data_IF_921892155838
#
_entry.id   IF_921892155838
#
_cell.length_a   1.000
_cell.length_b   1.000
_cell.length_c   1.000
_cell.angle_alpha   90.00
_cell.angle_beta   90.00
_cell.angle_gamma   90.00
#
_symmetry.space_group_name_H-M   'P 1'
#
loop_
_entity.id
_entity.type
_entity.pdbx_description
1 polymer ?
#
# COMPACT_ATOMS: atom_id res chain seq x y z
N UNK A 1 -67.22 -3.18 -38.87
CA UNK A 1 -65.97 -3.66 -39.66
C UNK A 1 -65.31 -2.49 -39.05
N UNK A 2 -63.71 -2.63 -38.87
CA UNK A 2 -63.00 -1.56 -37.94
C UNK A 2 -61.70 -1.42 -39.44
N UNK A 3 -61.54 0.02 -39.55
CA UNK A 3 -60.58 0.69 -40.60
C UNK A 3 -59.58 0.74 -39.95
N UNK A 4 -58.45 -0.56 -40.58
CA UNK A 4 -57.29 -0.40 -39.60
C UNK A 4 -56.10 0.85 -40.70
N UNK A 5 -56.13 1.93 -39.51
CA UNK A 5 -54.70 2.90 -40.23
C UNK A 5 -53.55 2.18 -39.87
N UNK A 6 -52.68 2.32 -40.71
CA UNK A 6 -51.34 1.60 -40.41
C UNK A 6 -50.51 2.34 -40.35
N UNK A 7 -50.51 3.33 -39.16
CA UNK A 7 -48.83 3.82 -39.16
C UNK A 7 -47.74 3.24 -38.84
N UNK A 8 -46.84 3.50 -40.00
CA UNK A 8 -45.72 3.59 -40.24
C UNK A 8 -45.06 4.10 -39.29
N UNK A 9 -44.03 3.01 -38.03
CA UNK A 9 -43.36 3.72 -36.70
C UNK A 9 -42.20 3.63 -37.58
N UNK A 10 -41.68 4.90 -37.96
CA UNK A 10 -40.43 5.30 -38.64
C UNK A 10 -39.58 5.22 -37.34
N UNK A 11 -38.98 4.18 -36.78
CA UNK A 11 -37.91 4.45 -36.00
C UNK A 11 -36.65 5.31 -36.12
N UNK A 12 -36.68 6.69 -35.46
CA UNK A 12 -36.02 7.60 -36.01
C UNK A 12 -34.64 7.57 -35.26
N UNK A 13 -33.51 6.79 -35.32
CA UNK A 13 -32.26 6.65 -34.83
C UNK A 13 -31.83 8.46 -34.60
N UNK A 14 -32.00 9.07 -33.64
CA UNK A 14 -31.75 10.55 -33.66
C UNK A 14 -30.34 9.86 -33.43
N UNK A 15 -29.55 10.85 -34.05
CA UNK A 15 -28.49 11.01 -33.97
C UNK A 15 -27.79 11.45 -32.95
N UNK A 16 -27.88 10.65 -31.53
CA UNK A 16 -27.39 11.64 -30.80
C UNK A 16 -26.24 12.08 -30.86
N UNK A 17 -25.73 13.38 -30.68
CA UNK A 17 -24.56 14.19 -30.70
C UNK A 17 -24.00 13.70 -29.25
N UNK A 18 -23.38 12.74 -29.09
CA UNK A 18 -22.51 12.21 -26.90
C UNK A 18 -22.00 14.14 -27.23
N UNK A 19 -23.01 14.90 -26.40
CA UNK A 19 -21.94 15.76 -25.91
C UNK A 19 -21.43 15.54 -24.70
N UNK A 20 -20.23 15.40 -25.53
CA UNK A 20 -18.82 14.50 -24.35
C UNK A 20 -18.96 15.43 -22.87
N UNK A 21 -19.43 16.77 -22.69
CA UNK A 21 -19.44 17.12 -21.30
C UNK A 21 -20.29 16.30 -20.24
N UNK A 22 -22.07 16.23 -20.91
CA UNK A 22 -22.70 15.58 -20.18
C UNK A 22 -22.52 14.08 -19.99
N UNK A 23 -21.70 13.12 -20.64
CA UNK A 23 -21.38 11.76 -20.48
C UNK A 23 -20.07 12.28 -19.30
N UNK A 24 -19.44 12.80 -18.90
CA UNK A 24 -18.09 13.06 -18.44
C UNK A 24 -19.27 12.93 -17.14
N UNK A 25 -19.50 14.57 -17.27
CA UNK A 25 -20.21 14.61 -15.50
C UNK A 25 -21.46 13.84 -15.17
N UNK A 26 -21.75 12.74 -15.71
CA UNK A 26 -22.51 11.51 -15.68
C UNK A 26 -21.54 10.62 -14.69
N UNK A 27 -20.31 10.52 -16.08
CA UNK A 27 -19.07 9.74 -15.05
C UNK A 27 -19.13 9.87 -13.89
N UNK A 28 -18.60 11.52 -13.72
CA UNK A 28 -17.67 12.10 -12.73
C UNK A 28 -18.54 12.12 -11.35
N UNK A 29 -19.99 12.11 -11.40
CA UNK A 29 -21.18 12.31 -10.44
C UNK A 29 -21.58 11.22 -9.90
N UNK A 30 -21.26 9.73 -11.09
CA UNK A 30 -21.85 8.68 -10.67
C UNK A 30 -20.59 7.97 -9.03
N UNK A 31 -20.87 7.94 -8.03
CA UNK A 31 -19.72 7.01 -7.37
C UNK A 31 -19.12 5.61 -7.54
N UNK A 32 -20.27 4.75 -8.17
CA UNK A 32 -20.04 3.38 -8.78
C UNK A 32 -18.86 3.51 -9.51
N UNK A 33 -19.17 4.24 -10.59
CA UNK A 33 -17.85 4.09 -11.64
C UNK A 33 -17.21 5.22 -11.16
N UNK A 34 -16.99 6.43 -10.63
CA UNK A 34 -15.41 6.31 -10.32
C UNK A 34 -14.90 6.09 -9.06
N UNK A 35 -15.24 5.38 -8.49
CA UNK A 35 -14.78 4.21 -7.65
C UNK A 35 -14.07 2.54 -8.50
N UNK A 36 -14.75 2.81 -9.51
CA UNK A 36 -14.40 1.86 -10.41
C UNK A 36 -12.83 2.51 -11.51
N UNK A 37 -13.24 3.38 -11.54
CA UNK A 37 -12.03 4.45 -12.47
C UNK A 37 -10.78 4.39 -11.42
N UNK A 38 -11.11 5.09 -10.46
CA UNK A 38 -10.06 5.04 -9.33
C UNK A 38 -9.58 3.75 -9.00
N UNK A 39 -9.95 2.83 -9.17
CA UNK A 39 -9.37 1.31 -9.15
C UNK A 39 -7.99 0.75 -10.12
N UNK A 40 -7.97 1.48 -10.98
CA UNK A 40 -7.35 1.20 -12.58
C UNK A 40 -6.38 2.44 -12.02
N UNK A 41 -6.58 3.24 -11.49
CA UNK A 41 -5.28 4.36 -11.04
C UNK A 41 -4.49 3.36 -10.33
N UNK A 42 -3.66 3.07 -10.68
CA UNK A 42 -2.10 2.16 -10.11
C UNK A 42 -1.52 2.87 -9.25
N UNK A 43 -0.53 4.22 -10.37
CA UNK A 43 0.44 4.95 -9.70
C UNK A 43 -0.08 5.80 -8.35
N UNK A 44 0.81 6.02 -7.63
CA UNK A 44 0.54 6.52 -6.30
C UNK A 44 0.53 8.29 -6.69
N UNK A 45 1.17 8.77 -6.99
CA UNK A 45 1.29 10.28 -7.21
C UNK A 45 -0.13 10.45 -8.15
N UNK A 46 -0.15 10.14 -8.84
CA UNK A 46 -1.56 10.44 -9.81
C UNK A 46 -3.16 10.34 -8.51
N UNK A 47 -2.91 9.10 -7.90
CA UNK A 47 -4.15 9.05 -7.06
C UNK A 47 -3.78 9.71 -5.54
N UNK A 48 -2.84 10.47 -5.17
CA UNK A 48 -2.24 11.70 -4.50
C UNK A 48 -2.87 12.78 -4.87
N UNK A 49 -2.97 13.33 -6.02
CA UNK A 49 -2.93 13.97 -7.01
C UNK A 49 -4.75 14.15 -7.04
N UNK A 50 -5.37 12.84 -7.39
CA UNK A 50 -6.98 13.23 -7.37
C UNK A 50 -7.83 13.58 -5.93
N UNK A 51 -6.87 12.84 -4.91
CA UNK A 51 -7.54 12.77 -3.00
C UNK A 51 -6.98 14.28 -3.09
N UNK A 52 -6.41 14.90 -3.77
CA UNK A 52 -5.85 16.59 -3.36
C UNK A 52 -7.05 17.05 -3.98
N UNK A 53 -7.61 16.88 -4.90
CA UNK A 53 -8.44 17.95 -6.13
C UNK A 53 -9.70 18.10 -5.73
N UNK A 54 -10.09 17.26 -4.52
CA UNK A 54 -11.38 17.34 -4.25
C UNK A 54 -11.59 16.57 -3.14
N UNK A 55 -12.86 16.78 -1.74
CA UNK A 55 -13.55 16.22 -0.56
C UNK A 55 -13.97 14.74 -1.21
N UNK A 56 -15.00 15.03 -2.36
CA UNK A 56 -15.65 14.05 -2.38
C UNK A 56 -14.67 12.76 -3.35
N UNK A 57 -13.68 13.26 -4.55
CA UNK A 57 -12.44 12.32 -4.81
C UNK A 57 -11.61 11.72 -3.73
N UNK A 58 -11.20 12.39 -2.38
CA UNK A 58 -10.82 11.90 -1.36
C UNK A 58 -11.34 10.55 -1.01
N UNK A 59 -12.76 10.85 -0.36
CA UNK A 59 -13.64 9.39 -0.13
C UNK A 59 -13.69 8.96 -0.80
N UNK A 60 -13.86 8.72 -2.14
CA UNK A 60 -14.03 7.65 -3.69
C UNK A 60 -12.79 7.16 -3.33
N UNK A 61 -11.58 7.43 -3.54
CA UNK A 61 -10.33 7.06 -4.12
C UNK A 61 -9.77 6.27 -2.22
N UNK A 62 -10.24 6.76 -1.04
CA UNK A 62 -9.94 5.99 -0.05
C UNK A 62 -11.22 4.54 0.12
N UNK A 63 -12.00 4.73 -0.12
CA UNK A 63 -12.99 3.63 -0.38
C UNK A 63 -12.77 2.88 -2.13
N UNK A 64 -12.32 2.83 -2.32
CA UNK A 64 -11.82 2.17 -3.81
C UNK A 64 -11.10 1.41 -3.87
N UNK A 65 -10.87 0.05 -3.99
CA UNK A 65 -9.93 -0.86 -4.17
C UNK A 65 -8.73 -0.60 -4.88
N UNK A 66 -7.78 -0.56 -4.37
CA UNK A 66 -6.39 -0.34 -5.56
C UNK A 66 -6.47 -1.58 -6.15
N UNK A 67 -5.87 -1.45 -7.41
CA UNK A 67 -5.35 -2.93 -8.36
C UNK A 67 -4.06 -2.90 -8.49
N UNK A 68 -3.14 -2.98 -7.88
CA UNK A 68 -1.68 -3.15 -8.10
C UNK A 68 -1.37 -4.19 -9.40
N UNK A 69 -0.69 -3.53 -9.95
CA UNK A 69 -0.20 -4.40 -11.18
C UNK A 69 0.47 -5.63 -10.50
N UNK A 70 1.29 -5.26 -9.91
CA UNK A 70 2.27 -6.47 -9.24
C UNK A 70 2.22 -6.18 -7.76
N UNK A 71 2.59 -7.69 -7.10
CA UNK A 71 2.99 -7.76 -5.42
C UNK A 71 2.20 -6.97 -4.35
N UNK A 72 1.16 -7.09 -4.85
CA UNK A 72 0.30 -6.21 -4.01
C UNK A 72 -0.20 -7.04 -2.81
N UNK A 73 0.22 -8.39 -2.48
CA UNK A 73 -0.08 -9.28 -1.61
C UNK A 73 1.32 -9.00 -0.60
N UNK A 74 2.21 -8.51 -0.51
CA UNK A 74 3.25 -8.30 0.06
C UNK A 74 3.46 -7.35 0.55
N UNK A 75 3.74 -6.77 2.03
CA UNK A 75 4.52 -5.77 2.17
C UNK A 75 6.07 -5.57 2.57
N UNK A 76 6.52 -5.14 2.00
CA UNK A 76 8.48 -5.24 1.87
C UNK A 76 8.89 -4.51 3.02
N UNK A 77 9.54 -4.60 3.67
CA UNK A 77 10.78 -3.45 4.21
C UNK A 77 12.16 -3.91 4.05
N UNK A 78 12.79 -3.25 2.80
CA UNK A 78 14.03 -3.95 2.73
C UNK A 78 15.22 -2.24 2.51
N UNK A 79 16.33 -3.09 2.47
CA UNK A 79 17.11 -1.77 1.68
C UNK A 79 17.53 -2.09 0.44
N UNK A 80 17.17 -1.04 -0.54
CA UNK A 80 17.68 -0.89 -1.85
C UNK A 80 18.45 0.31 -2.38
N UNK A 81 19.06 0.95 -1.48
CA UNK A 81 19.91 2.17 -1.67
C UNK A 81 21.42 2.10 -0.91
N UNK A 82 22.09 3.46 -1.10
CA UNK A 82 23.20 3.56 -0.11
C UNK A 82 23.21 3.87 1.10
N UNK A 83 22.23 4.44 1.43
CA UNK A 83 21.79 5.17 2.41
C UNK A 83 21.00 4.43 3.17
N UNK A 84 21.15 4.58 4.80
CA UNK A 84 20.79 3.76 5.85
C UNK A 84 19.21 3.85 6.17
N UNK A 85 18.45 4.21 4.89
CA UNK A 85 17.27 4.67 4.65
C UNK A 85 16.38 2.94 4.07
N UNK A 86 15.15 2.55 4.50
CA UNK A 86 14.42 1.24 4.15
C UNK A 86 13.17 1.70 3.05
N UNK A 87 13.61 0.97 1.92
CA UNK A 87 12.50 1.17 1.12
C UNK A 87 10.98 0.02 1.83
N UNK A 88 9.53 0.89 1.72
CA UNK A 88 9.01 0.31 2.30
C UNK A 88 7.98 0.22 1.15
N UNK A 89 7.39 -0.98 0.52
CA UNK A 89 6.55 -1.39 -0.31
C UNK A 89 5.48 -2.49 -0.50
N UNK A 90 4.34 -1.74 -0.86
CA UNK A 90 3.41 -2.94 -1.79
C UNK A 90 2.83 -2.95 -2.54
N UNK A 91 2.96 -3.46 -3.44
CA UNK A 91 3.46 -3.51 -4.82
C UNK A 91 4.44 -2.70 -5.71
N UNK A 92 3.12 -1.65 -6.39
CA UNK A 92 3.55 -0.63 -6.78
C UNK A 92 4.18 0.30 -6.00
N UNK A 93 3.96 0.63 -4.87
CA UNK A 93 3.70 1.49 -4.21
C UNK A 93 5.52 1.44 -3.70
N UNK A 94 6.19 2.31 -3.28
CA UNK A 94 7.56 2.64 -2.75
C UNK A 94 7.83 3.99 -1.70
N UNK A 95 8.33 3.49 -0.57
CA UNK A 95 9.01 4.86 -0.57
C UNK A 95 9.90 4.56 0.69
N UNK A 96 11.00 5.58 0.44
CA UNK A 96 12.46 5.37 1.08
C UNK A 96 12.07 6.49 2.27
N UNK A 97 12.24 5.58 3.33
CA UNK A 97 11.91 6.03 4.53
C UNK A 97 13.17 5.64 5.70
N UNK A 98 13.66 6.56 6.59
CA UNK A 98 14.60 6.50 7.77
C UNK A 98 13.76 5.28 8.75
N UNK A 99 14.97 4.67 9.30
CA UNK A 99 14.49 3.74 10.05
C UNK A 99 15.39 3.30 11.21
N UNK A 100 15.29 2.39 12.26
CA UNK A 100 16.40 1.81 13.46
C UNK A 100 17.17 0.95 12.70
N UNK A 101 18.38 1.42 12.38
CA UNK A 101 19.21 0.15 11.74
C UNK A 101 20.26 -0.09 12.96
N UNK A 102 21.15 -0.93 12.87
CA UNK A 102 22.25 -1.54 13.90
C UNK A 102 23.27 -0.57 13.83
N UNK A 103 23.35 0.84 13.31
CA UNK A 103 24.27 1.52 13.18
C UNK A 103 23.91 2.74 13.95
N UNK A 104 22.26 2.86 13.59
CA UNK A 104 22.36 4.22 14.31
C UNK A 104 21.57 3.67 16.10
N UNK A 105 21.39 2.49 15.95
CA UNK A 105 21.15 2.22 17.83
C UNK A 105 23.13 2.07 18.47
N UNK A 106 23.95 1.81 17.77
CA UNK A 106 25.42 1.61 18.65
C UNK A 106 25.93 2.97 18.42
N UNK A 107 25.26 4.38 17.94
CA UNK A 107 25.41 5.48 17.67
C UNK A 107 25.22 6.24 19.38
N UNK A 108 25.42 6.83 20.06
CA UNK A 108 25.44 7.06 21.33
C UNK A 108 24.24 7.86 21.81
N UNK A 109 23.45 7.55 23.12
CA UNK A 109 23.21 8.57 23.90
C UNK A 109 21.15 8.26 23.92
N UNK A 110 20.53 7.64 22.98
CA UNK A 110 19.75 6.67 23.15
C UNK A 110 19.75 5.82 22.22
N UNK A 111 19.29 4.09 23.37
CA UNK A 111 19.42 2.94 22.68
C UNK A 111 17.79 2.79 21.99
N UNK A 112 17.87 3.09 20.63
CA UNK A 112 16.49 3.40 19.89
C UNK A 112 15.65 1.94 20.38
N UNK A 113 14.74 2.13 20.71
CA UNK A 113 14.18 0.60 20.86
C UNK A 113 12.73 0.44 20.11
N UNK A 114 12.31 1.57 19.52
CA UNK A 114 11.23 1.89 18.42
C UNK A 114 11.45 2.12 17.21
N UNK A 115 10.60 1.66 16.36
CA UNK A 115 10.94 2.74 14.86
C UNK A 115 10.73 4.17 14.72
N UNK A 116 11.03 5.65 13.90
CA UNK A 116 10.35 6.50 13.51
C UNK A 116 9.46 6.72 13.55
N UNK A 117 8.42 7.49 13.82
CA UNK A 117 7.09 8.16 14.46
C UNK A 117 6.60 8.10 12.68
N UNK A 118 7.50 8.93 11.67
CA UNK A 118 7.32 8.72 10.21
C UNK A 118 7.35 7.48 9.95
N UNK A 119 8.37 6.36 9.79
CA UNK A 119 7.92 5.00 9.09
C UNK A 119 6.37 4.59 9.84
N UNK A 120 6.54 4.58 10.91
CA UNK A 120 5.12 3.84 11.58
C UNK A 120 3.78 4.39 11.33
N UNK A 121 3.90 5.92 10.99
CA UNK A 121 2.72 6.54 10.10
C UNK A 121 2.32 6.18 9.00
N UNK A 122 3.08 6.09 8.27
CA UNK A 122 3.41 5.26 6.44
C UNK A 122 2.87 4.13 6.44
N UNK A 123 3.80 3.27 7.56
CA UNK A 123 3.18 1.87 7.58
C UNK A 123 1.38 1.67 8.35
N UNK A 124 0.80 2.60 8.95
CA UNK A 124 -0.48 2.83 9.14
C UNK A 124 -1.36 2.98 8.11
N UNK A 125 -0.90 3.91 7.54
CA UNK A 125 -1.73 4.67 6.29
C UNK A 125 -1.78 3.33 5.65
N UNK A 126 -0.67 2.50 5.20
CA UNK A 126 -0.72 1.52 4.46
C UNK A 126 -1.78 0.45 5.04
N UNK A 127 -1.28 -0.22 6.00
CA UNK A 127 -2.41 -1.15 6.61
C UNK A 127 -3.96 -0.71 6.13
N UNK A 128 -3.80 1.13 6.59
CA UNK A 128 -5.50 1.10 6.72
C UNK A 128 -6.28 1.15 5.58
N UNK A 129 -5.41 1.16 3.99
CA UNK A 129 -5.74 0.61 3.10
C UNK A 129 -5.75 -0.51 2.02
N UNK A 130 -4.76 -1.08 3.11
CA UNK A 130 -4.42 -2.50 2.12
C UNK A 130 -4.34 -3.24 3.12
N UNK A 131 -4.31 -3.27 4.30
CA UNK A 131 -4.09 -4.62 5.07
C UNK A 131 -4.88 -6.19 4.65
N UNK A 132 -6.27 -5.94 3.97
CA UNK A 132 -6.85 -7.33 3.58
C UNK A 132 -6.45 -7.69 2.16
N UNK A 133 -5.35 -6.98 1.82
CA UNK A 133 -4.34 -7.86 0.71
C UNK A 133 -2.96 -8.43 1.22
N UNK A 134 -2.71 -7.54 2.44
CA UNK A 134 -0.90 -7.85 2.44
C UNK A 134 -1.29 -9.50 3.58
N UNK A 135 -1.14 -10.50 2.57
CA UNK A 135 -0.55 -11.81 3.18
C UNK A 135 0.89 -11.97 3.53
N UNK A 136 1.43 -11.08 3.02
CA UNK A 136 2.97 -11.66 3.19
C UNK A 136 3.97 -10.69 3.94
N UNK A 137 4.53 -10.36 4.64
CA UNK A 137 5.31 -9.36 5.71
C UNK A 137 6.73 -9.96 4.92
N UNK A 138 7.66 -8.84 4.19
CA UNK A 138 8.91 -9.19 3.82
C UNK A 138 9.50 -7.91 4.97
N UNK A 139 10.55 -8.46 6.44
CA UNK A 139 11.51 -7.49 6.82
C UNK A 139 12.63 -8.10 6.51
N UNK A 140 13.71 -6.80 6.36
CA UNK A 140 15.13 -7.39 6.34
C UNK A 140 16.00 -6.20 5.95
N UNK A 141 17.54 -6.72 5.77
CA UNK A 141 18.42 -6.15 5.06
C UNK A 141 18.41 -5.83 3.81
N UNK A 142 19.48 -5.50 2.96
CA UNK A 142 19.86 -6.01 1.93
C UNK A 142 19.65 -7.06 0.43
N UNK A 143 19.24 -7.39 -0.14
CA UNK A 143 18.82 -8.52 -0.75
C UNK A 143 20.47 -8.60 -1.34
N UNK A 144 20.40 -9.69 -1.94
CA UNK A 144 22.12 -10.27 -2.44
C UNK A 144 22.63 -9.36 -3.85
N UNK A 145 21.71 -9.17 -4.36
CA UNK A 145 21.40 -8.58 -5.72
C UNK A 145 22.04 -7.05 -5.54
N UNK A 146 21.40 -6.51 -4.31
CA UNK A 146 21.72 -5.19 -4.09
C UNK A 146 23.66 -5.24 -3.29
N UNK A 147 23.85 -5.91 -2.76
CA UNK A 147 25.23 -6.13 -2.02
C UNK A 147 26.04 -6.53 -2.74
N UNK A 148 25.76 -7.56 -3.76
CA UNK A 148 26.72 -7.74 -5.28
C UNK A 148 27.13 -6.26 -5.80
N UNK A 149 25.76 -5.16 -6.24
CA UNK A 149 26.44 -3.86 -6.74
C UNK A 149 26.66 -2.75 -5.28
N UNK A 150 27.88 -3.51 -4.85
CA UNK A 150 28.27 -2.26 -3.74
C UNK A 150 27.25 -1.86 -2.53
N UNK A 151 26.38 -1.61 -2.06
CA UNK A 151 25.38 -1.20 -1.10
C UNK A 151 25.65 -2.06 -0.19
N UNK A 152 25.96 -0.84 1.20
CA UNK A 152 26.28 -1.34 2.41
C UNK A 152 25.32 -2.31 3.11
N UNK A 153 25.50 -3.20 3.69
CA UNK A 153 24.81 -4.27 5.05
C UNK A 153 23.96 -3.42 5.79
N UNK A 154 23.34 -3.03 5.14
CA UNK A 154 22.64 -1.91 6.70
C UNK A 154 21.41 -3.35 7.03
N UNK A 155 21.48 -3.42 8.43
CA UNK A 155 20.68 -4.20 9.09
C UNK A 155 19.45 -3.66 9.66
N UNK A 156 18.19 -3.67 9.34
CA UNK A 156 16.90 -3.65 9.66
C UNK A 156 17.15 -3.78 11.43
N UNK A 157 16.52 -3.26 12.26
CA UNK A 157 16.40 -3.79 13.79
C UNK A 157 14.61 -3.81 14.23
N UNK A 158 14.36 -4.85 14.03
CA UNK A 158 13.08 -5.28 14.64
C UNK A 158 12.63 -5.05 15.94
N UNK A 159 11.88 -4.42 16.02
CA UNK A 159 11.65 -3.31 17.36
C UNK A 159 10.11 -3.95 17.74
N UNK A 160 9.40 -3.78 18.86
CA UNK A 160 8.26 -4.40 19.27
C UNK A 160 7.14 -3.62 18.90
N UNK A 161 7.09 -2.28 18.24
CA UNK A 161 6.16 -1.45 17.96
C UNK A 161 5.70 -1.82 16.83
N UNK A 162 6.95 -2.37 15.44
CA UNK A 162 6.76 -2.61 14.27
C UNK A 162 6.33 -4.02 14.98
N UNK A 163 6.50 -5.04 15.77
CA UNK A 163 5.91 -6.33 15.77
C UNK A 163 4.24 -6.59 15.71
N UNK A 164 3.86 -5.34 16.60
CA UNK A 164 2.90 -4.93 17.41
C UNK A 164 2.18 -4.59 16.35
N UNK A 165 2.53 -3.13 15.37
CA UNK A 165 1.32 -3.02 14.50
C UNK A 165 1.43 -4.14 13.16
N UNK A 166 2.17 -5.43 12.73
CA UNK A 166 2.00 -6.33 11.92
C UNK A 166 0.87 -7.23 12.67
N UNK A 167 0.63 -7.66 14.28
CA UNK A 167 -0.09 -8.56 14.87
C UNK A 167 -1.22 -7.49 14.69
N UNK A 168 -1.77 -6.48 14.98
CA UNK A 168 -2.86 -5.35 15.48
C UNK A 168 -3.19 -5.07 14.05
N UNK A 169 -2.78 -4.63 13.40
CA UNK A 169 -3.11 -3.91 11.62
C UNK A 169 -3.24 -4.93 10.66
N UNK A 170 -2.35 -6.38 10.40
CA UNK A 170 -1.97 -6.83 9.06
C UNK A 170 -2.43 -8.43 9.50
N UNK A 171 -3.89 -8.40 10.02
CA UNK A 171 -4.40 -9.34 10.49
C UNK A 171 -4.68 -10.73 9.98
N UNK A 172 -4.53 -10.92 8.67
CA UNK A 172 -4.50 -11.71 7.49
C UNK A 172 -3.00 -12.16 7.04
N UNK A 173 -2.41 -12.00 7.76
CA UNK A 173 -1.26 -12.19 7.53
C UNK A 173 -0.85 -13.79 7.64
N UNK A 174 -0.25 -14.18 6.75
CA UNK A 174 -0.08 -15.86 6.70
C UNK A 174 1.31 -15.96 6.88
N UNK A 175 2.46 -15.24 6.25
CA UNK A 175 3.56 -15.06 6.90
C UNK A 175 4.56 -14.21 7.05
N UNK A 176 5.36 -14.01 8.03
CA UNK A 176 6.19 -13.02 7.91
C UNK A 176 7.85 -14.10 8.01
N UNK A 177 8.50 -13.01 6.84
CA UNK A 177 9.94 -13.27 6.82
C UNK A 177 10.94 -12.27 6.87
N UNK A 178 12.24 -12.62 7.47
CA UNK A 178 13.34 -12.00 8.29
C UNK A 178 14.37 -12.20 7.82
N UNK A 179 15.10 -11.25 6.92
CA UNK A 179 16.30 -11.36 6.03
C UNK A 179 17.00 -10.49 6.61
N UNK A 180 18.74 -11.11 6.99
CA UNK A 180 19.44 -9.93 7.57
C UNK A 180 18.80 -8.66 8.34
N UNK A 181 18.38 -8.92 9.78
CA UNK A 181 17.76 -8.13 9.97
C UNK A 181 18.23 -8.64 11.94
N UNK A 182 18.18 -7.45 12.74
CA UNK A 182 18.54 -7.57 14.09
C UNK A 182 17.22 -7.35 14.52
N UNK A 183 16.91 -7.69 16.51
CA UNK A 183 16.17 -7.76 16.82
C UNK A 183 16.50 -7.03 18.21
N UNK A 184 15.46 -6.22 18.58
CA UNK A 184 15.26 -5.49 20.06
C UNK A 184 14.98 -6.75 20.57
N UNK A 185 15.55 -6.61 22.17
CA UNK A 185 14.78 -7.12 23.16
C UNK A 185 13.51 -7.40 23.38
N UNK A 186 13.19 -5.79 23.06
CA UNK A 186 11.54 -5.87 23.45
C UNK A 186 10.73 -6.99 21.85
N UNK A 187 11.26 -6.83 21.08
CA UNK A 187 10.79 -7.62 20.11
C UNK A 187 10.84 -9.06 20.36
N UNK A 188 12.31 -9.50 20.84
CA UNK A 188 12.19 -11.08 21.02
C UNK A 188 11.05 -11.42 22.59
N UNK A 189 11.16 -10.49 23.32
CA UNK A 189 10.07 -10.78 24.12
C UNK A 189 8.56 -10.60 23.52
N UNK A 190 8.16 -9.56 22.90
CA UNK A 190 7.01 -9.58 22.16
C UNK A 190 6.57 -10.98 21.20
N UNK A 191 7.91 -11.56 20.22
CA UNK A 191 7.44 -12.53 19.35
C UNK A 191 7.01 -13.99 20.13
N UNK A 192 8.31 -13.72 21.26
CA UNK A 192 7.83 -15.21 22.12
C UNK A 192 6.39 -15.42 22.65
N UNK A 193 5.99 -14.12 23.03
CA UNK A 193 4.37 -14.19 24.25
C UNK A 193 3.03 -14.41 23.35
N UNK A 194 3.29 -13.39 22.01
CA UNK A 194 1.96 -12.76 21.93
C UNK A 194 2.16 -12.77 20.15
N UNK A 195 2.99 -12.78 19.61
CA UNK A 195 2.92 -13.10 17.59
C UNK A 195 2.43 -14.39 17.19
N UNK A 196 1.59 -14.21 16.80
CA UNK A 196 0.58 -15.64 16.56
C UNK A 196 0.70 -15.99 15.20
N UNK A 197 1.74 -15.63 14.43
CA UNK A 197 2.12 -15.14 12.77
C UNK A 197 3.27 -16.84 12.32
N UNK A 198 3.13 -17.61 11.48
CA UNK A 198 4.23 -17.89 10.81
C UNK A 198 5.42 -17.27 10.36
N UNK A 199 6.31 -17.95 10.65
CA UNK A 199 7.49 -17.24 10.77
C UNK A 199 8.28 -18.24 9.77
N UNK A 200 8.90 -17.27 8.64
CA UNK A 200 9.31 -18.28 7.24
C UNK A 200 10.88 -17.62 7.93
N UNK A 201 11.63 -18.80 7.77
CA UNK A 201 13.27 -18.92 7.94
C UNK A 201 13.51 -18.13 6.51
#
# INVERSE_FOLDING_TARGET
MLVGQSHDKHIRFNHMVFNNDSAIAQVYHNDLIMRNILSFVTDIDDRFNIEVSSSRLHFLSKTSTWRFKSAGDTLSLTFKSLNANVSVEVGDLCFVLACTTMNTRRNQLSRKTTQPVKLMSILCHIADRFAIKIHNVRLGGVDREYQDKGIQNHQLIITADLLRFINDRLKIVRSISFRHCGFDEGAIKYRKHDLQINILK
#
